data_IF_184712365726
#
_entry.id   IF_184712365726
#
_cell.length_a   1.000
_cell.length_b   1.000
_cell.length_c   1.000
_cell.angle_alpha   90.00
_cell.angle_beta   90.00
_cell.angle_gamma   90.00
#
_symmetry.space_group_name_H-M   'P 1'
#
loop_
_entity.id
_entity.type
_entity.pdbx_description
1 polymer ?
#
# COMPACT_ATOMS: atom_id res chain seq x y z
N UNK A 1 -0.08 -20.30 -7.11
CA UNK A 1 -0.18 -18.54 -7.70
C UNK A 1 1.07 -17.77 -6.24
N UNK A 2 2.37 -17.81 -6.65
CA UNK A 2 4.18 -17.66 -5.26
C UNK A 2 5.17 -17.45 -6.61
N UNK A 3 4.80 -16.32 -6.68
CA UNK A 3 5.80 -15.36 -7.89
C UNK A 3 6.14 -13.91 -7.48
N UNK A 4 5.52 -13.16 -6.79
CA UNK A 4 5.43 -12.24 -6.37
C UNK A 4 6.61 -11.31 -5.74
N UNK A 5 7.50 -12.21 -5.21
CA UNK A 5 8.66 -11.83 -4.05
C UNK A 5 10.32 -11.59 -4.65
N UNK A 6 10.69 -12.10 -6.10
CA UNK A 6 11.86 -12.38 -6.67
C UNK A 6 12.55 -10.66 -6.30
N UNK A 7 11.98 -9.41 -6.33
CA UNK A 7 12.74 -8.58 -6.62
C UNK A 7 12.68 -7.29 -5.39
N UNK A 8 12.56 -7.63 -4.15
CA UNK A 8 12.22 -7.06 -3.14
C UNK A 8 13.35 -6.58 -2.33
N UNK A 9 14.24 -5.90 -1.70
CA UNK A 9 15.44 -5.79 -1.03
C UNK A 9 14.87 -6.52 0.27
N UNK A 10 15.05 -7.66 0.79
CA UNK A 10 14.80 -8.39 1.88
C UNK A 10 14.41 -7.33 3.45
N UNK A 11 14.89 -5.68 3.32
CA UNK A 11 14.53 -5.41 4.47
C UNK A 11 13.44 -4.16 4.55
N UNK A 12 13.29 -3.56 3.49
CA UNK A 12 11.99 -3.60 3.18
C UNK A 12 10.58 -3.98 2.52
N UNK A 13 10.84 -5.65 2.33
CA UNK A 13 9.83 -6.58 2.34
C UNK A 13 9.24 -6.97 4.10
N UNK A 14 9.69 -6.33 4.94
CA UNK A 14 9.42 -7.01 6.46
C UNK A 14 8.49 -5.59 6.65
N UNK A 15 8.32 -4.53 6.26
CA UNK A 15 7.23 -3.08 6.37
C UNK A 15 5.90 -3.58 6.05
N UNK A 16 5.81 -3.90 4.19
CA UNK A 16 4.99 -4.45 3.14
C UNK A 16 4.60 -5.32 3.40
N UNK A 17 4.22 -6.09 4.66
CA UNK A 17 4.11 -7.79 4.42
C UNK A 17 2.69 -7.90 4.38
N UNK A 18 2.37 -8.60 3.72
CA UNK A 18 0.97 -9.07 3.06
C UNK A 18 -0.07 -8.61 3.96
N UNK A 19 -0.27 -8.94 5.46
CA UNK A 19 -1.00 -8.66 6.43
C UNK A 19 -1.01 -6.95 6.56
N UNK A 20 0.09 -6.49 6.48
CA UNK A 20 0.12 -4.95 6.17
C UNK A 20 -0.77 -4.29 5.08
N UNK A 21 -0.32 -4.91 3.98
CA UNK A 21 -1.27 -4.39 2.70
C UNK A 21 -2.68 -4.68 2.73
N UNK A 22 -3.19 -5.95 3.54
CA UNK A 22 -4.90 -6.24 3.60
C UNK A 22 -5.76 -5.39 4.47
N UNK A 23 -4.38 -4.98 5.69
CA UNK A 23 -5.22 -4.72 6.65
C UNK A 23 -5.25 -2.75 6.42
N UNK A 24 -4.43 -2.47 5.72
CA UNK A 24 -4.07 -0.63 5.20
C UNK A 24 -5.20 -0.33 4.18
N UNK A 25 -5.34 -1.78 3.29
CA UNK A 25 -6.12 -1.52 1.67
C UNK A 25 -7.94 -1.14 2.46
N UNK A 26 -8.29 -1.89 3.51
CA UNK A 26 -9.45 -1.96 4.27
C UNK A 26 -9.63 -0.31 4.67
N UNK A 27 -9.01 0.32 5.11
CA UNK A 27 -8.58 1.64 5.62
C UNK A 27 -8.33 2.80 4.65
N UNK A 28 -7.83 2.57 3.69
CA UNK A 28 -7.71 3.18 2.24
C UNK A 28 -8.57 3.25 1.86
N UNK A 29 -9.53 2.10 0.68
CA UNK A 29 -10.87 2.30 0.71
C UNK A 29 -10.86 2.88 -0.47
N UNK A 30 -12.21 3.93 -0.55
CA UNK A 30 -12.58 4.76 -1.39
C UNK A 30 -11.22 5.85 -2.41
N UNK A 31 -10.77 6.13 -1.46
CA UNK A 31 -9.26 7.14 -1.07
C UNK A 31 -8.21 6.83 -2.33
N UNK A 32 -8.28 4.99 -3.01
CA UNK A 32 -6.72 4.08 -3.41
C UNK A 32 -6.62 4.85 -4.82
N UNK A 33 -7.47 5.27 -5.58
CA UNK A 33 -7.06 6.04 -6.86
C UNK A 33 -6.03 7.26 -6.73
N UNK A 34 -7.03 8.37 -5.59
CA UNK A 34 -6.05 9.55 -4.88
C UNK A 34 -4.43 9.15 -4.56
N UNK A 35 -4.71 8.31 -3.75
CA UNK A 35 -3.69 7.29 -3.26
C UNK A 35 -2.73 6.89 -4.38
N UNK A 36 -2.77 6.18 -5.14
CA UNK A 36 -2.49 5.60 -6.28
C UNK A 36 -1.41 7.12 -7.27
N UNK A 37 -2.39 8.01 -7.07
CA UNK A 37 -2.11 9.19 -8.20
C UNK A 37 -0.74 10.15 -7.67
N UNK A 38 -1.00 9.88 -6.16
CA UNK A 38 0.45 10.54 -5.30
C UNK A 38 1.72 9.58 -5.12
N UNK A 39 1.40 8.21 -5.11
CA UNK A 39 2.16 7.63 -5.09
C UNK A 39 2.48 7.00 -6.76
N UNK A 40 2.26 8.24 -7.55
CA UNK A 40 3.29 8.02 -9.09
C UNK A 40 2.86 6.75 -9.66
N UNK A 41 1.85 5.88 -9.81
CA UNK A 41 1.19 4.73 -10.51
C UNK A 41 0.20 5.73 -11.81
N UNK A 42 0.34 5.55 -12.90
CA UNK A 42 0.10 5.68 -13.97
C UNK A 42 -1.08 5.57 -14.39
N UNK A 43 -2.30 6.47 -14.70
CA UNK A 43 -3.43 6.19 -15.08
C UNK A 43 -3.92 4.77 -15.43
N UNK A 44 -3.43 4.53 -16.78
CA UNK A 44 -3.61 3.37 -17.36
C UNK A 44 -3.62 2.12 -16.31
N UNK A 45 -2.60 2.11 -15.45
CA UNK A 45 -2.98 0.93 -14.20
C UNK A 45 -3.90 1.19 -13.36
N UNK A 46 -4.21 2.22 -12.93
CA UNK A 46 -5.26 2.62 -11.95
C UNK A 46 -6.84 2.18 -12.57
N UNK A 47 -6.99 2.94 -13.98
CA UNK A 47 -8.16 2.55 -14.59
C UNK A 47 -8.53 0.64 -15.21
N UNK A 48 -7.19 0.41 -15.27
CA UNK A 48 -7.00 -1.30 -15.16
C UNK A 48 -7.34 -2.08 -13.73
N UNK A 49 -6.85 -1.71 -12.77
CA UNK A 49 -7.50 -1.41 -11.44
C UNK A 49 -8.67 -1.23 -11.06
N UNK A 50 -9.27 -0.59 -11.57
CA UNK A 50 -10.59 0.02 -11.57
C UNK A 50 -11.82 -1.25 -12.76
N UNK A 51 -11.46 -1.57 -13.62
CA UNK A 51 -12.23 -2.45 -13.68
C UNK A 51 -11.81 -3.60 -13.71
N UNK A 52 -10.40 -4.16 -12.72
CA UNK A 52 -10.30 -5.51 -12.52
C UNK A 52 -11.32 -6.07 -11.14
N UNK A 53 -12.02 -5.06 -10.50
CA UNK A 53 -11.83 -5.21 -9.09
C UNK A 53 -13.28 -4.20 -8.99
N UNK A 54 -14.26 -4.79 -8.47
CA UNK A 54 -15.75 -4.04 -7.66
C UNK A 54 -15.78 -3.25 -6.50
N UNK A 55 -14.80 -3.81 -5.36
CA UNK A 55 -15.10 -2.60 -3.79
C UNK A 55 -13.57 -2.14 -4.06
N UNK A 56 -14.20 -0.94 -3.23
CA UNK A 56 -12.87 -0.53 -3.02
C UNK A 56 -11.62 -0.51 -2.17
N UNK A 57 -11.94 -1.54 -1.40
CA UNK A 57 -10.89 -2.45 -0.24
C UNK A 57 -10.06 -3.60 -1.66
N UNK A 58 -10.36 -4.39 -2.40
CA UNK A 58 -10.23 -4.93 -3.15
C UNK A 58 -8.82 -3.84 -4.55
N UNK A 59 -9.96 -2.93 -4.60
CA UNK A 59 -8.73 -2.00 -5.78
C UNK A 59 -7.60 -1.04 -4.71
N UNK A 60 -7.59 -0.99 -3.06
CA UNK A 60 -6.81 0.11 -2.47
C UNK A 60 -5.87 -1.33 -2.12
N UNK A 61 -6.00 -2.87 -2.14
CA UNK A 61 -5.03 -4.04 -2.33
C UNK A 61 -4.52 -4.15 -3.61
N UNK A 62 -5.43 -4.04 -4.89
CA UNK A 62 -4.40 -3.79 -6.18
C UNK A 62 -3.34 -2.74 -6.36
N UNK A 63 -4.19 -1.63 -5.90
CA UNK A 63 -3.41 -0.75 -5.53
C UNK A 63 -1.65 -0.04 -5.16
N UNK A 64 -2.00 -0.76 -3.92
CA UNK A 64 -0.89 -0.82 -2.90
C UNK A 64 0.13 -2.03 -3.53
N UNK A 65 -0.47 -3.12 -4.10
CA UNK A 65 0.36 -4.25 -4.71
C UNK A 65 1.07 -3.58 -6.06
N UNK A 66 0.01 -3.19 -6.66
CA UNK A 66 0.82 -2.46 -8.11
C UNK A 66 2.33 -1.22 -7.93
N UNK A 67 1.97 -0.41 -6.81
CA UNK A 67 3.03 0.64 -6.03
C UNK A 67 4.52 -0.14 -5.99
N UNK A 68 4.30 -1.73 -5.14
CA UNK A 68 5.34 -2.26 -4.95
C UNK A 68 6.13 -2.81 -6.28
N UNK A 69 5.16 -3.45 -6.99
CA UNK A 69 5.81 -3.82 -7.86
C UNK A 69 6.87 -2.86 -8.63
N UNK A 70 6.09 -2.04 -9.00
CA UNK A 70 6.48 -0.60 -10.02
C UNK A 70 7.39 0.10 -9.31
N UNK A 71 7.42 0.24 -7.78
CA UNK A 71 8.15 1.35 -7.19
C UNK A 71 9.91 0.79 -7.24
N UNK A 72 10.95 1.23 -8.07
CA UNK A 72 11.76 0.92 -7.22
C UNK A 72 12.74 0.84 -6.14
N UNK A 73 12.14 1.42 -5.23
CA UNK A 73 12.24 1.79 -3.49
C UNK A 73 11.17 2.08 -2.97
N UNK A 74 10.36 1.32 -2.87
CA UNK A 74 9.18 1.80 -1.54
C UNK A 74 9.37 1.52 -0.43
N UNK A 75 9.16 3.07 0.33
CA UNK A 75 9.86 3.56 1.73
C UNK A 75 8.42 4.05 2.39
N UNK A 76 8.01 3.20 3.40
CA UNK A 76 7.18 3.84 4.29
C UNK A 76 6.69 5.51 4.45
N UNK A 77 8.33 6.24 3.90
CA UNK A 77 8.07 7.44 4.34
C UNK A 77 7.39 8.04 2.62
N UNK A 78 7.64 7.83 1.77
CA UNK A 78 7.11 7.75 0.67
C UNK A 78 5.94 7.57 0.67
N UNK A 79 4.91 6.48 1.82
CA UNK A 79 3.70 6.65 1.48
C UNK A 79 2.68 7.51 2.98
N UNK A 80 4.00 7.83 3.90
CA UNK A 80 3.74 8.94 4.41
C UNK A 80 3.57 10.08 3.73
N UNK A 81 4.53 10.54 3.75
CA UNK A 81 4.33 11.36 2.29
C UNK A 81 3.41 11.62 1.68
N UNK A 82 2.93 10.95 0.59
CA UNK A 82 1.34 10.57 0.13
C UNK A 82 -0.25 11.18 0.94
N UNK A 83 0.17 10.44 1.78
CA UNK A 83 -0.45 10.64 2.84
C UNK A 83 -1.07 11.79 3.21
N UNK A 84 0.22 12.46 3.56
CA UNK A 84 0.26 14.00 4.24
C UNK A 84 -0.04 14.78 3.02
N UNK A 85 -0.13 14.79 1.98
CA UNK A 85 -0.32 15.17 0.98
C UNK A 85 -2.16 15.64 0.43
N UNK A 86 -2.18 14.37 0.93
CA UNK A 86 -3.51 14.02 0.71
C UNK A 86 -4.39 14.12 2.26
N UNK A 87 -3.87 15.00 3.26
CA UNK A 87 -4.40 15.57 4.19
C UNK A 87 -4.73 14.38 5.46
N UNK A 88 -4.77 13.01 5.22
CA UNK A 88 -5.58 11.76 5.82
C UNK A 88 -4.40 11.17 6.61
N UNK A 89 -4.44 11.68 8.04
CA UNK A 89 -3.91 11.81 9.02
C UNK A 89 -4.18 10.76 9.83
N UNK A 90 -5.82 10.45 9.67
CA UNK A 90 -6.08 8.78 10.05
C UNK A 90 -5.17 7.78 9.31
N UNK A 91 -5.48 8.24 8.22
CA UNK A 91 -4.35 6.50 7.75
C UNK A 91 -2.94 6.64 7.86
N UNK A 92 -2.43 7.94 8.19
CA UNK A 92 -1.02 7.65 8.83
C UNK A 92 -0.87 7.21 10.05
N UNK A 93 -1.99 6.97 11.07
CA UNK A 93 -2.09 6.60 12.52
C UNK A 93 -2.01 5.22 12.15
N UNK A 94 -3.08 4.35 10.84
CA UNK A 94 -3.25 3.48 10.85
C UNK A 94 -2.07 2.41 9.98
N UNK A 95 -1.05 3.63 9.40
CA UNK A 95 0.36 3.06 9.26
C UNK A 95 0.88 2.25 10.78
N UNK A 96 1.20 3.89 11.66
CA UNK A 96 1.77 3.34 12.39
C UNK A 96 1.49 2.47 13.62
N UNK A 97 0.01 2.38 13.60
CA UNK A 97 -0.86 1.13 14.69
C UNK A 97 -0.34 -0.16 13.78
N UNK A 98 -0.01 -0.25 12.36
CA UNK A 98 0.63 -1.52 11.78
C UNK A 98 1.88 -2.09 11.63
N UNK A 99 2.52 -0.75 11.45
CA UNK A 99 3.69 -0.87 11.89
C UNK A 99 4.42 -1.40 13.41
N UNK A 100 3.75 -0.49 14.29
CA UNK A 100 4.13 -1.12 15.75
C UNK A 100 3.62 -2.67 16.09
N UNK A 101 2.86 -3.07 15.72
CA UNK A 101 1.83 -4.22 16.20
C UNK A 101 3.05 -5.81 15.23
N UNK A 102 3.44 -5.12 14.48
CA UNK A 102 4.89 -6.27 13.98
C UNK A 102 6.14 -6.39 14.81
N UNK A 103 6.26 -5.32 15.65
CA UNK A 103 7.37 -5.61 16.76
C UNK A 103 7.31 -6.55 18.22
N UNK A 104 5.67 -6.47 18.30
CA UNK A 104 5.37 -7.24 19.57
C UNK A 104 5.09 -8.55 19.34
N UNK A 105 5.67 -9.03 18.73
CA UNK A 105 4.85 -10.50 18.57
C UNK A 105 6.23 -11.81 18.49
N UNK A 106 7.27 -10.93 19.67
CA UNK A 106 8.26 -11.81 20.17
C UNK A 106 8.27 -11.63 21.55
N UNK A 107 7.75 -12.03 22.12
CA UNK A 107 7.66 -12.83 23.81
C UNK A 107 7.29 -14.23 23.50
#
# INVERSE_FOLDING_TARGET
MSQLFTHLKKDETTVFSQAFILKFSDSVGVDWRTLGRWLNIGENYLDMIDKDNSKSDEKAYSMLTKWLQISCNPTLDKLITALKEMKRMDLIRKVDEFTKTSNHRNI
#
